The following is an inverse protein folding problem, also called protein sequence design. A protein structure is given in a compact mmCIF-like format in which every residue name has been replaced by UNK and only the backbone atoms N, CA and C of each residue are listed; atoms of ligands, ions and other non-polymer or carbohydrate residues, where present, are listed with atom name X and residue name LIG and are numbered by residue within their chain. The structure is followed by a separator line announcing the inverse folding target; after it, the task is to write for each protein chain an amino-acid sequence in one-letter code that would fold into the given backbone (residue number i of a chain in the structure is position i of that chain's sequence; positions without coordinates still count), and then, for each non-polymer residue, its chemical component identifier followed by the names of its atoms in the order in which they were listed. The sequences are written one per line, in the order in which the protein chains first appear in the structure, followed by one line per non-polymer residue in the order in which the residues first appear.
data_IF_029509482051
#
_entry.id   IF_029509482051
#
_cell.length_a   1.000
_cell.length_b   1.000
_cell.length_c   1.000
_cell.angle_alpha   90.00
_cell.angle_beta   90.00
_cell.angle_gamma   90.00
#
_symmetry.space_group_name_H-M   'P 1'
#
loop_
_entity.id
_entity.type
_entity.pdbx_description
1 polymer ?
#
# COMPACT_ATOMS: atom_id res chain seq x y z
N UNK A 1 -2.20 7.29 9.40
CA UNK A 1 -1.10 7.56 8.97
C UNK A 1 -0.80 5.71 9.29
N UNK A 2 -0.45 5.46 7.34
CA UNK A 2 0.03 3.99 7.17
C UNK A 2 1.10 3.88 8.06
N UNK A 3 1.84 4.24 8.18
CA UNK A 3 3.11 3.91 9.23
C UNK A 3 2.54 3.55 10.49
N UNK A 4 1.49 3.68 11.48
CA UNK A 4 0.88 3.69 12.43
C UNK A 4 0.59 1.94 12.38
N UNK A 5 -0.57 1.74 11.35
CA UNK A 5 -0.77 0.58 10.88
C UNK A 5 0.29 -0.33 11.08
N UNK A 6 1.68 -0.20 10.10
CA UNK A 6 2.25 -0.82 10.02
C UNK A 6 3.10 -1.21 10.92
N UNK A 7 3.23 -0.09 12.08
CA UNK A 7 3.82 -0.35 13.44
C UNK A 7 2.97 -1.43 14.47
N UNK A 8 1.72 -1.42 13.86
CA UNK A 8 0.69 -2.56 15.02
C UNK A 8 0.48 -3.45 14.48
N UNK A 9 0.84 -3.98 13.29
CA UNK A 9 0.96 -5.00 12.61
C UNK A 9 2.02 -5.50 13.09
N UNK A 10 2.41 -7.02 12.96
CA UNK A 10 3.63 -8.44 13.12
C UNK A 10 4.60 -7.68 11.61
N UNK A 11 4.39 -6.59 10.86
CA UNK A 11 5.04 -6.39 9.48
C UNK A 11 6.50 -5.26 10.35
N UNK A 12 5.73 -4.83 11.22
CA UNK A 12 6.60 -4.07 11.68
C UNK A 12 8.39 -4.61 11.68
N UNK A 13 8.62 -5.61 11.93
CA UNK A 13 10.42 -6.07 11.86
C UNK A 13 10.53 -5.70 10.00
N UNK A 14 9.29 -6.30 9.26
CA UNK A 14 9.72 -6.46 8.36
C UNK A 14 10.09 -5.42 7.58
N UNK A 15 9.20 -4.79 7.50
CA UNK A 15 9.44 -2.72 7.57
C UNK A 15 10.67 -2.36 7.70
N UNK A 16 10.93 -2.61 9.10
CA UNK A 16 12.73 -1.69 9.65
C UNK A 16 13.71 -2.59 8.81
N UNK A 17 13.39 -4.06 8.99
CA UNK A 17 14.78 -4.30 8.30
C UNK A 17 14.82 -5.30 6.76
N UNK A 18 13.95 -4.87 5.85
CA UNK A 18 13.93 -5.32 4.71
C UNK A 18 13.23 -4.02 3.58
N UNK A 19 14.32 -3.38 2.84
CA UNK A 19 14.38 -2.08 2.31
C UNK A 19 13.53 -2.45 0.80
N UNK A 20 13.57 -3.80 0.32
CA UNK A 20 12.87 -3.91 -0.67
C UNK A 20 11.56 -3.69 0.04
N UNK A 21 10.67 -4.39 0.87
CA UNK A 21 9.31 -4.49 1.26
C UNK A 21 9.36 -3.06 1.91
N UNK A 22 9.87 -1.90 2.08
CA UNK A 22 9.94 -0.55 2.24
C UNK A 22 9.36 0.03 1.12
N UNK A 23 10.33 -0.29 0.18
CA UNK A 23 10.39 0.62 -1.31
C UNK A 23 9.08 0.04 -2.15
N UNK A 24 8.52 -1.54 -1.64
CA UNK A 24 7.18 -1.64 -2.33
C UNK A 24 6.21 -1.02 -1.90
N UNK A 25 5.77 -0.48 -0.15
CA UNK A 25 5.02 0.36 0.21
C UNK A 25 4.95 1.75 -0.34
N UNK A 26 5.94 2.44 -0.51
CA UNK A 26 6.05 3.54 -1.05
C UNK A 26 5.34 3.50 -2.69
N UNK A 27 4.97 2.69 -2.97
CA UNK A 27 4.28 2.87 -4.32
C UNK A 27 3.07 3.23 -4.04
N UNK A 28 2.32 2.48 -2.56
CA UNK A 28 0.88 3.05 -1.96
C UNK A 28 0.64 4.19 -2.16
N UNK A 29 1.87 4.62 -1.48
CA UNK A 29 2.04 6.78 -0.91
C UNK A 29 2.32 7.33 -2.47
N UNK A 30 2.62 6.52 -3.50
CA UNK A 30 2.92 7.67 -4.75
C UNK A 30 1.47 7.40 -5.57
N UNK A 31 0.84 6.63 -5.27
CA UNK A 31 -1.01 7.50 -5.69
C UNK A 31 -1.38 8.27 -5.18
N UNK A 32 -0.90 8.79 -4.17
CA UNK A 32 -1.71 10.10 -3.64
C UNK A 32 -1.16 11.48 -4.37
N UNK A 33 0.04 11.25 -5.56
CA UNK A 33 0.37 12.46 -6.00
C UNK A 33 -0.01 12.21 -7.75
N UNK A 34 -0.89 11.22 -8.01
CA UNK A 34 -1.52 10.77 -9.46
C UNK A 34 -2.95 11.68 -9.70
N UNK A 35 -2.91 12.66 -10.64
CA UNK A 35 -4.64 12.84 -11.00
C UNK A 35 -5.95 12.26 -10.46
N UNK A 36 -6.52 12.71 -9.64
CA UNK A 36 -7.53 11.97 -8.62
C UNK A 36 -8.21 10.99 -9.81
N UNK A 37 -8.95 11.48 -10.76
CA UNK A 37 -9.14 10.33 -11.91
C UNK A 37 -8.64 9.40 -12.42
N UNK A 38 -6.97 9.35 -11.93
CA UNK A 38 -6.19 8.18 -12.24
C UNK A 38 -5.62 7.43 -11.00
N UNK A 39 -6.28 7.76 -9.80
CA UNK A 39 -5.81 7.38 -8.67
C UNK A 39 -5.59 6.12 -7.78
N UNK A 40 -7.33 5.35 -8.85
CA UNK A 40 -8.18 3.95 -8.67
C UNK A 40 -7.39 3.07 -9.37
N UNK A 41 -6.88 3.58 -10.97
CA UNK A 41 -6.05 2.94 -11.88
C UNK A 41 -4.65 2.59 -11.54
N UNK A 42 -3.89 3.74 -10.91
CA UNK A 42 -2.78 3.50 -10.54
C UNK A 42 -2.66 2.84 -8.89
N UNK A 43 -3.41 2.66 -8.31
CA UNK A 43 -3.63 1.50 -7.51
C UNK A 43 -4.27 0.03 -7.41
N UNK A 44 -4.60 -0.24 -8.46
CA UNK A 44 -5.15 -1.27 -9.45
C UNK A 44 -3.37 -1.91 -10.12
N UNK A 45 -2.72 -0.78 -10.63
CA UNK A 45 -1.55 -1.19 -11.45
C UNK A 45 -0.63 -1.52 -10.26
N UNK A 46 -0.57 -1.13 -9.13
CA UNK A 46 0.19 -1.44 -8.04
C UNK A 46 -0.10 -2.66 -7.26
N UNK A 47 -0.68 -3.25 -6.86
CA UNK A 47 -1.67 -4.22 -6.56
C UNK A 47 -1.66 -5.37 -7.39
N UNK A 48 -1.73 -5.04 -9.11
CA UNK A 48 -1.96 -6.07 -9.51
C UNK A 48 -0.80 -7.21 -10.55
N UNK A 49 0.44 -6.05 -10.39
CA UNK A 49 1.54 -6.79 -10.97
C UNK A 49 2.44 -7.56 -9.72
N UNK A 50 1.96 -7.46 -8.46
CA UNK A 50 2.60 -8.33 -7.78
C UNK A 50 3.88 -7.33 -6.99
N UNK A 51 3.37 -6.14 -6.99
CA UNK A 51 4.68 -4.89 -6.53
C UNK A 51 4.93 -5.19 -5.20
N UNK A 52 3.28 -5.62 -4.51
CA UNK A 52 3.33 -5.59 -3.11
C UNK A 52 3.87 -6.94 -2.96
N UNK A 53 4.45 -7.75 -1.89
CA UNK A 53 4.50 -9.35 -1.78
C UNK A 53 2.93 -9.42 -0.98
N UNK A 54 2.40 -10.35 -0.78
CA UNK A 54 1.75 -11.46 -0.37
C UNK A 54 1.20 -10.61 1.20
N UNK A 55 2.48 -11.12 2.00
CA UNK A 55 2.52 -10.23 3.41
C UNK A 55 2.24 -8.65 3.85
N UNK A 56 2.44 -7.58 2.28
CA UNK A 56 1.58 -6.85 2.63
C UNK A 56 0.41 -6.36 2.61
N UNK A 57 -0.24 -7.79 2.05
CA UNK A 57 -1.87 -7.49 1.75
C UNK A 57 -3.04 -6.76 2.78
N UNK A 58 -2.42 -6.92 4.46
CA UNK A 58 -3.24 -5.83 5.62
C UNK A 58 -2.82 -4.53 5.09
N UNK A 59 -2.18 -4.79 4.77
CA UNK A 59 -1.20 -2.45 4.52
C UNK A 59 -2.26 -2.42 3.38
N UNK A 60 -2.57 -2.80 2.09
CA UNK A 60 -3.14 -2.51 1.41
C UNK A 60 -4.54 -2.66 0.90
N UNK A 61 -4.86 -3.61 2.17
CA UNK A 61 -6.35 -3.56 2.21
C UNK A 61 -6.97 -2.54 2.84
N UNK A 62 -5.97 -1.87 4.17
CA UNK A 62 -6.18 -0.91 5.02
C UNK A 62 -5.86 0.64 4.14
N UNK A 63 -5.00 0.36 3.08
CA UNK A 63 -5.12 1.94 1.90
C UNK A 63 -6.46 1.67 0.97
N UNK A 64 -6.79 0.64 0.66
CA UNK A 64 -7.63 1.02 0.15
C UNK A 64 -9.43 1.06 0.60
N UNK A 65 -9.53 0.65 1.70
CA UNK A 65 -10.47 0.83 2.60
C UNK A 65 -10.50 2.45 2.86
N UNK A 66 -9.19 3.09 3.54
CA UNK A 66 -9.29 3.99 3.62
C UNK A 66 -9.18 5.31 2.83
N UNK A 67 -8.42 5.23 1.52
CA UNK A 67 -8.12 6.18 0.66
C UNK A 67 -9.01 5.93 -0.97
N UNK A 68 -9.08 4.75 -1.16
CA UNK A 68 -9.71 4.79 -2.63
C UNK A 68 -11.33 4.28 -2.22
N UNK A 69 -11.36 3.92 -1.03
CA UNK A 69 -13.19 3.61 -1.01
C UNK A 69 -13.49 2.25 -1.35
N UNK A 70 -14.54 1.47 -1.07
CA UNK A 70 -14.80 0.17 -1.67
C UNK A 70 -15.39 0.50 -3.54
N UNK A 71 -14.80 0.28 -4.55
CA UNK A 71 -15.57 0.32 -5.88
C UNK A 71 -16.75 -1.00 -5.62
N UNK A 72 -17.70 -0.22 -5.59
CA UNK A 72 -19.39 -1.04 -5.76
C UNK A 72 -19.05 -1.03 -7.53
#
# INVERSE_FOLDING_TARGET
MYIKHIQRSSLKIRYDFDVHFQHQLKFLVATAFVPVEFVTMAFEVVCGNNVISAEGKPIVDYFEDTWIGHLE
#
